data_IF_095501635505
#
_entry.id   IF_095501635505
#
_cell.length_a   1.000
_cell.length_b   1.000
_cell.length_c   1.000
_cell.angle_alpha   90.00
_cell.angle_beta   90.00
_cell.angle_gamma   90.00
#
_symmetry.space_group_name_H-M   'P 1'
#
loop_
_entity.id
_entity.type
_entity.pdbx_description
1 polymer ?
#
# COMPACT_ATOMS: atom_id res chain seq x y z
N UNK A 1 -15.12 13.28 29.11
CA UNK A 1 -15.65 11.62 29.25
C UNK A 1 -14.86 10.20 28.04
N UNK A 2 -13.76 10.63 28.18
CA UNK A 2 -12.34 9.59 27.71
C UNK A 2 -11.39 9.54 28.29
N UNK A 3 -11.53 8.72 29.82
CA UNK A 3 -10.06 8.69 30.18
C UNK A 3 -10.64 7.28 30.94
N UNK A 4 -10.61 5.99 30.94
CA UNK A 4 -11.39 4.66 30.93
C UNK A 4 -10.36 3.22 30.59
N UNK A 5 -10.14 3.43 29.71
CA UNK A 5 -9.85 2.01 28.84
C UNK A 5 -7.86 1.56 28.80
N UNK A 6 -6.99 2.89 28.93
CA UNK A 6 -6.18 2.50 29.16
C UNK A 6 -5.71 2.62 30.60
N UNK A 7 -6.17 3.34 31.75
CA UNK A 7 -5.57 2.89 32.92
C UNK A 7 -6.48 1.50 33.14
N UNK A 8 -7.10 0.82 32.34
CA UNK A 8 -7.72 -0.56 33.12
C UNK A 8 -6.84 -1.98 32.06
N UNK A 9 -5.96 -1.64 31.33
CA UNK A 9 -5.03 -2.52 30.45
C UNK A 9 -3.89 -3.16 31.54
N UNK A 10 -3.09 -1.56 31.68
CA UNK A 10 -1.95 -1.04 32.66
C UNK A 10 -1.89 -1.83 33.87
N UNK A 11 -3.41 -1.39 34.72
CA UNK A 11 -3.46 -1.91 36.17
C UNK A 11 -3.74 -3.79 35.67
N UNK A 12 -4.40 -4.34 34.94
CA UNK A 12 -4.49 -6.00 34.99
C UNK A 12 -2.88 -6.01 34.45
N UNK A 13 -2.70 -5.69 33.15
CA UNK A 13 -0.99 -6.21 33.17
C UNK A 13 0.10 -6.08 34.48
N UNK A 14 -0.22 -5.13 35.67
CA UNK A 14 0.45 -4.52 36.68
C UNK A 14 0.54 -5.77 37.80
N UNK A 15 -0.90 -6.04 37.88
CA UNK A 15 -1.66 -6.93 38.99
C UNK A 15 -1.59 -8.12 38.95
N UNK A 16 -1.05 -8.49 37.11
CA UNK A 16 -0.67 -9.58 37.22
C UNK A 16 1.17 -9.88 37.11
N UNK A 17 1.64 -8.97 36.78
CA UNK A 17 3.12 -8.54 37.52
C UNK A 17 3.67 -9.14 38.95
N UNK A 18 2.65 -8.22 39.23
CA UNK A 18 2.74 -8.19 41.23
C UNK A 18 2.55 -9.66 42.03
N UNK A 19 2.20 -10.33 41.37
CA UNK A 19 1.69 -11.73 41.76
C UNK A 19 2.43 -12.79 41.90
N UNK A 20 3.60 -12.41 40.94
CA UNK A 20 4.37 -13.49 40.26
C UNK A 20 5.80 -12.79 41.70
N UNK A 21 5.99 -12.01 42.87
CA UNK A 21 6.77 -11.70 43.15
C UNK A 21 6.88 -11.93 44.65
N UNK A 22 6.53 -13.09 45.25
CA UNK A 22 6.28 -12.83 46.60
C UNK A 22 6.31 -14.70 46.72
N UNK A 23 7.85 -15.03 46.69
CA UNK A 23 8.37 -16.18 47.26
C UNK A 23 9.69 -16.24 46.12
N UNK A 24 10.76 -15.67 46.94
CA UNK A 24 12.22 -15.82 46.76
C UNK A 24 13.38 -15.00 46.38
N UNK A 25 13.89 -14.75 47.58
CA UNK A 25 15.15 -13.50 47.78
C UNK A 25 15.92 -13.19 46.70
N UNK A 26 15.96 -13.07 45.33
CA UNK A 26 16.25 -12.25 44.87
C UNK A 26 16.35 -11.02 43.75
N UNK A 27 16.85 -10.08 44.38
CA UNK A 27 16.24 -8.71 43.84
C UNK A 27 17.10 -8.38 42.33
N UNK A 28 16.01 -8.73 41.38
CA UNK A 28 16.20 -8.77 39.96
C UNK A 28 15.42 -6.99 39.89
N UNK A 29 16.51 -6.26 39.77
CA UNK A 29 16.47 -5.32 39.53
C UNK A 29 16.37 -5.37 37.49
N UNK A 30 15.31 -5.18 37.41
CA UNK A 30 14.97 -4.88 35.80
C UNK A 30 15.42 -3.70 35.33
N UNK A 31 16.58 -4.06 34.66
CA UNK A 31 16.89 -2.25 33.99
C UNK A 31 15.53 -1.48 32.81
N UNK A 32 15.33 -0.41 33.43
CA UNK A 32 14.52 0.09 32.41
C UNK A 32 14.38 0.14 30.65
N UNK A 33 16.14 0.35 30.62
CA UNK A 33 16.28 -0.06 29.25
C UNK A 33 16.12 -1.68 28.44
N UNK A 34 16.01 -2.64 29.40
CA UNK A 34 16.04 -4.04 29.30
C UNK A 34 14.10 -4.07 29.07
N UNK A 35 13.15 -3.56 29.92
CA UNK A 35 12.17 -3.21 30.20
C UNK A 35 11.79 -3.10 28.82
N UNK A 36 12.38 -1.49 28.06
CA UNK A 36 11.83 -0.61 26.76
C UNK A 36 12.05 -1.71 25.74
N UNK A 37 13.44 -2.29 25.84
CA UNK A 37 13.70 -3.06 24.76
C UNK A 37 12.96 -4.09 24.38
N UNK A 38 12.36 -5.12 25.50
CA UNK A 38 10.85 -5.93 25.66
C UNK A 38 9.73 -5.25 25.63
N UNK A 39 9.40 -4.20 25.90
CA UNK A 39 8.18 -3.82 25.46
C UNK A 39 8.69 -3.32 23.83
N UNK A 40 9.07 -3.03 23.59
CA UNK A 40 10.02 -2.72 22.34
C UNK A 40 9.50 -4.02 21.00
N UNK A 41 10.23 -5.12 21.85
CA UNK A 41 9.59 -6.01 21.03
C UNK A 41 8.49 -6.75 20.99
N UNK A 42 7.95 -6.56 21.91
CA UNK A 42 6.05 -6.90 22.06
C UNK A 42 5.50 -5.75 20.94
N UNK A 43 5.88 -4.74 21.10
CA UNK A 43 5.13 -4.03 19.71
C UNK A 43 4.88 -4.40 18.30
N UNK A 44 3.44 -4.03 17.97
CA UNK A 44 3.22 -4.02 16.36
C UNK A 44 4.60 -3.65 15.51
N UNK A 45 4.27 -4.43 14.54
CA UNK A 45 5.05 -3.41 13.08
C UNK A 45 4.29 -2.55 12.48
N UNK A 46 4.98 -1.57 11.87
CA UNK A 46 3.93 -0.72 11.04
C UNK A 46 3.99 -1.13 9.57
N UNK A 47 3.11 -0.79 8.55
CA UNK A 47 2.52 -1.66 7.83
C UNK A 47 2.31 -0.37 6.55
N UNK A 48 3.00 -1.23 5.30
CA UNK A 48 3.18 -0.02 3.41
C UNK A 48 1.92 -1.45 2.87
N UNK A 49 1.16 -0.91 2.12
CA UNK A 49 0.32 -1.33 1.35
C UNK A 49 0.89 -0.84 -0.36
N UNK A 50 0.97 -1.79 -0.89
CA UNK A 50 1.87 -1.76 -2.40
C UNK A 50 0.49 -2.49 -2.76
N UNK A 51 0.04 -1.73 -3.26
CA UNK A 51 -1.30 -2.05 -4.98
C UNK A 51 -0.91 -2.91 -5.56
N UNK A 52 -1.85 -3.65 -6.91
CA UNK A 52 -2.13 -5.25 -7.82
C UNK A 52 -1.67 -3.35 -9.21
N UNK A 53 -2.14 -4.16 -10.19
CA UNK A 53 -2.09 -3.34 -11.58
C UNK A 53 -3.78 -3.00 -10.88
N UNK A 54 -3.91 -1.56 -11.55
CA UNK A 54 -5.27 -1.32 -11.34
C UNK A 54 -5.58 -0.75 -9.65
N UNK A 55 -4.75 -1.32 -8.66
CA UNK A 55 -5.25 -0.96 -7.69
C UNK A 55 -4.92 0.11 -6.34
N UNK A 56 -5.25 1.46 -7.94
CA UNK A 56 -5.17 2.52 -6.84
C UNK A 56 -5.88 3.58 -7.13
N UNK A 57 -6.61 4.86 -7.09
CA UNK A 57 -7.41 6.00 -7.68
C UNK A 57 -6.24 6.51 -8.59
N UNK A 58 -6.56 6.96 -9.96
CA UNK A 58 -5.74 7.80 -10.97
C UNK A 58 -6.55 8.69 -11.41
N UNK A 59 -6.53 10.11 -11.49
CA UNK A 59 -7.10 11.25 -11.98
C UNK A 59 -6.41 11.81 -13.21
N UNK A 60 -6.71 12.53 -14.12
CA UNK A 60 -6.88 12.98 -15.39
C UNK A 60 -7.14 15.18 -15.06
N UNK A 61 -6.00 15.41 -15.61
CA UNK A 61 -6.07 17.01 -15.89
C UNK A 61 -5.96 17.38 -17.72
N UNK A 62 -6.83 18.10 -18.19
CA UNK A 62 -6.62 18.19 -19.44
C UNK A 62 -5.47 19.12 -19.79
N UNK A 63 -4.61 18.85 -20.94
CA UNK A 63 -3.56 19.39 -21.65
C UNK A 63 -3.62 20.83 -21.98
N UNK A 64 -4.78 20.69 -22.79
CA UNK A 64 -5.04 22.09 -23.68
C UNK A 64 -5.63 23.07 -23.49
N UNK A 65 -6.57 22.84 -21.76
CA UNK A 65 -6.99 24.09 -21.19
C UNK A 65 -6.76 23.98 -19.67
N UNK A 66 -6.94 25.04 -18.87
CA UNK A 66 -6.83 24.92 -17.35
C UNK A 66 -8.55 24.40 -16.80
N UNK A 67 -8.12 23.27 -16.44
CA UNK A 67 -9.41 22.12 -16.24
C UNK A 67 -8.77 21.82 -14.76
N UNK A 68 -9.90 21.50 -13.95
CA UNK A 68 -9.62 20.94 -12.36
C UNK A 68 -8.87 19.70 -12.97
N UNK A 69 -8.41 18.86 -11.71
CA UNK A 69 -8.50 17.21 -12.04
C UNK A 69 -9.63 16.69 -11.51
N UNK A 70 -9.98 15.61 -12.54
CA UNK A 70 -10.90 14.66 -12.45
C UNK A 70 -10.72 13.15 -12.18
N UNK A 71 -11.74 12.32 -11.56
CA UNK A 71 -10.72 10.90 -11.32
C UNK A 71 -11.18 10.12 -12.95
N UNK A 72 -10.57 9.45 -13.17
CA UNK A 72 -10.33 8.91 -14.59
C UNK A 72 -10.37 7.25 -14.10
N UNK A 73 -10.15 6.80 -13.01
CA UNK A 73 -9.57 5.02 -12.49
C UNK A 73 -9.92 5.39 -11.11
N UNK A 74 -11.09 4.80 -10.33
CA UNK A 74 -11.99 3.91 -11.26
C UNK A 74 -13.20 4.63 -11.08
N UNK A 75 -13.91 5.41 -12.77
CA UNK A 75 -14.85 5.46 -12.92
C UNK A 75 -15.99 5.23 -13.52
N UNK A 76 -16.48 4.48 -13.15
CA UNK A 76 -17.76 3.45 -13.34
C UNK A 76 -18.74 4.45 -14.32
N UNK A 77 -18.88 5.20 -15.06
CA UNK A 77 -19.51 6.12 -15.81
C UNK A 77 -18.95 6.02 -17.28
N UNK A 78 -17.09 5.52 -17.25
CA UNK A 78 -16.66 5.18 -18.16
C UNK A 78 -16.94 3.35 -18.86
N UNK A 79 -17.35 2.75 -18.07
CA UNK A 79 -18.06 1.67 -18.86
C UNK A 79 -19.21 1.59 -19.88
N UNK A 80 -19.57 3.15 -19.73
CA UNK A 80 -20.56 3.64 -20.49
C UNK A 80 -19.85 3.96 -21.79
N UNK A 81 -18.76 4.44 -22.13
CA UNK A 81 -18.02 5.39 -22.99
C UNK A 81 -16.68 5.05 -23.03
N UNK A 82 -15.82 3.39 -23.32
CA UNK A 82 -14.71 2.94 -23.21
C UNK A 82 -14.00 3.73 -24.46
N UNK A 83 -14.68 4.01 -25.48
CA UNK A 83 -13.43 4.85 -26.18
C UNK A 83 -12.64 6.17 -25.75
N UNK A 84 -13.88 7.13 -24.86
CA UNK A 84 -13.14 8.29 -24.09
C UNK A 84 -11.82 8.01 -23.45
N UNK A 85 -12.15 7.03 -22.57
CA UNK A 85 -11.20 6.28 -21.58
C UNK A 85 -10.26 6.24 -22.22
N UNK A 86 -10.06 5.40 -23.00
CA UNK A 86 -8.75 4.83 -24.06
C UNK A 86 -8.30 5.74 -24.45
N UNK A 87 -8.12 6.99 -24.65
CA UNK A 87 -7.93 8.24 -25.28
C UNK A 87 -7.92 9.09 -24.24
N UNK A 88 -7.47 9.17 -22.83
CA UNK A 88 -6.96 9.97 -22.33
C UNK A 88 -6.38 9.29 -21.30
N UNK A 89 -6.41 7.64 -21.09
CA UNK A 89 -5.14 7.11 -20.10
C UNK A 89 -4.16 6.49 -21.06
N UNK A 90 -4.53 6.01 -21.72
CA UNK A 90 -3.42 5.36 -22.78
C UNK A 90 -1.89 6.00 -22.74
N UNK A 91 -0.85 5.23 -22.79
CA UNK A 91 0.41 5.03 -22.93
C UNK A 91 0.77 5.32 -24.25
N UNK A 92 1.40 6.26 -24.67
CA UNK A 92 1.97 5.95 -26.69
C UNK A 92 3.72 5.23 -26.16
N UNK A 93 3.96 4.09 -27.22
CA UNK A 93 4.97 3.33 -27.28
C UNK A 93 6.21 4.61 -28.13
N UNK A 94 7.23 4.68 -27.73
CA UNK A 94 8.52 5.28 -28.45
C UNK A 94 9.26 4.30 -28.79
N UNK A 95 9.49 3.65 -30.38
CA UNK A 95 10.32 2.82 -30.76
C UNK A 95 11.48 2.86 -30.62
N UNK A 96 12.30 4.26 -30.89
CA UNK A 96 13.58 4.73 -30.55
C UNK A 96 14.32 4.26 -29.08
N UNK A 97 13.44 4.88 -28.21
CA UNK A 97 13.92 5.43 -26.92
C UNK A 97 13.41 4.18 -26.15
N UNK A 98 12.70 3.01 -26.61
CA UNK A 98 12.02 2.36 -26.55
C UNK A 98 11.15 1.95 -24.52
N UNK A 99 10.76 3.32 -24.79
CA UNK A 99 10.33 3.45 -23.45
C UNK A 99 8.32 4.36 -23.48
N UNK A 100 7.64 4.54 -22.99
CA UNK A 100 6.44 5.04 -22.53
C UNK A 100 6.22 6.59 -22.39
N UNK A 101 5.13 7.16 -23.17
CA UNK A 101 5.07 9.09 -22.45
C UNK A 101 3.39 8.63 -22.54
N UNK A 102 3.16 9.84 -21.76
CA UNK A 102 1.91 9.91 -21.59
C UNK A 102 1.34 10.51 -23.38
N UNK A 103 -0.39 10.63 -22.98
CA UNK A 103 -0.58 10.53 -24.52
C UNK A 103 -0.58 12.55 -24.33
N UNK A 104 -1.26 12.87 -25.28
CA UNK A 104 -1.21 14.86 -25.74
C UNK A 104 -2.55 15.46 -25.34
N UNK A 105 -3.53 14.42 -24.48
CA UNK A 105 -4.85 14.97 -24.36
C UNK A 105 -4.89 15.28 -23.10
N UNK A 106 -4.17 14.52 -21.61
CA UNK A 106 -3.81 14.39 -20.18
C UNK A 106 -2.92 14.08 -20.07
N UNK A 107 -3.08 14.79 -18.54
CA UNK A 107 -1.45 14.75 -17.59
C UNK A 107 -2.60 13.47 -16.80
N UNK A 108 -2.16 12.89 -16.62
CA UNK A 108 -2.37 11.69 -15.14
C UNK A 108 -1.71 11.57 -13.95
N UNK A 109 -2.57 11.62 -13.30
CA UNK A 109 -1.52 11.29 -11.87
C UNK A 109 -2.15 10.00 -10.30
N UNK A 110 -1.55 9.82 -10.32
CA UNK A 110 -1.60 8.66 -9.03
C UNK A 110 -1.57 9.12 -7.53
N UNK A 111 -2.47 10.07 -6.58
CA UNK A 111 -2.42 10.58 -5.73
C UNK A 111 -2.51 9.54 -4.21
N UNK A 112 -2.21 10.63 -3.54
CA UNK A 112 -2.18 9.32 -2.16
C UNK A 112 -1.09 9.05 -1.44
N UNK A 113 0.20 9.33 -2.34
CA UNK A 113 1.46 8.61 -1.76
C UNK A 113 1.76 8.68 -0.12
N UNK A 114 1.71 7.69 0.30
CA UNK A 114 2.14 7.68 1.77
C UNK A 114 0.17 7.36 2.78
N UNK A 115 -0.36 8.02 1.63
CA UNK A 115 -1.36 7.62 2.49
C UNK A 115 -2.62 6.54 2.20
N UNK A 116 -3.50 5.99 2.75
CA UNK A 116 -4.06 4.50 2.43
C UNK A 116 -5.60 4.77 1.62
N UNK A 117 -6.07 6.39 1.18
CA UNK A 117 -7.29 6.02 1.19
C UNK A 117 -7.51 6.05 -0.63
N UNK A 118 -6.63 6.37 -1.48
CA UNK A 118 -6.40 5.92 -2.41
C UNK A 118 -6.08 4.16 -3.21
N UNK A 119 -6.00 3.84 -2.29
CA UNK A 119 -5.86 2.06 -2.83
C UNK A 119 -6.64 1.47 -1.55
N UNK A 120 -7.61 1.92 -0.75
CA UNK A 120 -8.42 0.95 0.57
C UNK A 120 -9.80 1.35 -1.02
N UNK A 121 -9.89 2.38 -1.42
CA UNK A 121 -11.12 2.35 -2.32
C UNK A 121 -10.31 2.92 -3.85
N UNK A 122 -11.11 2.21 -4.36
CA UNK A 122 -10.90 2.94 -6.10
C UNK A 122 -11.47 3.91 -6.57
N UNK A 123 -12.98 3.88 -5.82
CA UNK A 123 -13.53 5.31 -6.59
C UNK A 123 -13.84 6.22 -5.26
N UNK A 124 -13.63 7.98 -6.25
CA UNK A 124 -13.51 8.69 -5.35
C UNK A 124 -14.87 8.92 -4.35
N UNK A 125 -16.08 8.23 -5.18
CA UNK A 125 -17.33 8.14 -4.07
C UNK A 125 -16.94 7.11 -3.98
N UNK A 126 -16.83 6.02 -2.57
CA UNK A 126 -16.61 4.75 -1.83
C UNK A 126 -17.89 4.31 -1.68
N UNK A 127 -17.93 2.97 -2.37
CA UNK A 127 -18.88 1.96 -2.16
C UNK A 127 -18.01 0.46 -2.17
N UNK A 128 -19.20 -0.48 -1.82
CA UNK A 128 -18.59 -1.88 -1.41
C UNK A 128 -17.95 -2.47 -2.59
N UNK A 129 -18.25 -2.12 -3.62
CA UNK A 129 -17.94 -3.14 -4.75
C UNK A 129 -16.37 -2.51 -5.12
N UNK A 130 -15.90 -0.92 -4.89
CA UNK A 130 -14.87 -0.74 -5.70
C UNK A 130 -13.60 -0.60 -4.37
N UNK A 131 -13.96 -1.22 -3.18
CA UNK A 131 -12.85 -1.65 -1.97
C UNK A 131 -11.57 -2.33 -2.72
N UNK A 132 -10.57 -1.92 -1.83
CA UNK A 132 -9.60 -2.94 -2.40
C UNK A 132 -8.63 -2.79 -1.04
N UNK A 133 -8.19 -2.51 -0.73
CA UNK A 133 -7.45 -2.51 1.03
C UNK A 133 -8.15 -2.58 1.78
N UNK A 134 -9.22 -1.55 1.65
CA UNK A 134 -10.41 -1.14 2.76
C UNK A 134 -10.40 -1.79 4.01
N UNK A 135 -10.79 -3.20 3.78
CA UNK A 135 -11.11 -4.54 4.92
C UNK A 135 -9.80 -4.91 5.64
N UNK A 136 -8.99 -4.84 4.71
CA UNK A 136 -7.79 -5.04 5.40
C UNK A 136 -7.12 -3.64 6.53
N UNK A 137 -7.45 -2.65 5.81
CA UNK A 137 -6.95 -1.43 6.36
C UNK A 137 -7.88 -1.42 8.00
N UNK A 138 -8.96 -1.69 7.57
CA UNK A 138 -10.37 -1.90 8.68
C UNK A 138 -9.56 -2.78 9.99
N UNK A 139 -9.43 -3.98 9.52
CA UNK A 139 -9.12 -4.96 10.43
C UNK A 139 -7.85 -4.33 10.88
N UNK A 140 -6.75 -3.87 10.77
CA UNK A 140 -5.75 -3.26 11.55
C UNK A 140 -5.92 -2.20 12.61
N UNK A 141 -6.83 -1.22 11.78
CA UNK A 141 -7.16 -0.14 12.69
C UNK A 141 -7.73 -0.47 13.78
N UNK A 142 -8.20 -1.47 14.05
CA UNK A 142 -8.87 -1.83 15.61
C UNK A 142 -7.88 -1.98 16.68
N UNK A 143 -6.52 -2.37 16.03
CA UNK A 143 -5.55 -1.99 17.31
C UNK A 143 -5.01 -0.76 17.49
N UNK A 144 -4.89 0.39 18.50
CA UNK A 144 -4.70 1.83 18.04
C UNK A 144 -3.26 1.90 17.72
N UNK A 145 -2.30 0.70 17.64
CA UNK A 145 -0.91 1.47 16.98
C UNK A 145 -0.85 1.39 15.68
N UNK A 146 -2.03 1.20 14.61
CA UNK A 146 -2.21 1.18 13.24
C UNK A 146 -3.06 2.84 13.28
N UNK A 147 -2.75 3.96 13.08
CA UNK A 147 -3.28 4.96 12.84
C UNK A 147 -3.05 5.65 10.98
N UNK A 148 -4.10 5.27 10.42
CA UNK A 148 -4.18 5.76 9.13
C UNK A 148 -3.10 6.88 8.29
N UNK A 149 -2.48 6.68 7.40
CA UNK A 149 -1.38 7.61 6.82
C UNK A 149 -0.62 7.98 7.57
N UNK A 150 -0.39 6.96 8.85
CA UNK A 150 1.26 7.26 9.94
C UNK A 150 2.09 5.74 9.75
N UNK A 151 1.21 5.22 10.81
CA UNK A 151 1.76 3.41 10.79
C UNK A 151 1.28 2.08 10.04
N UNK A 152 0.20 3.01 9.25
CA UNK A 152 -0.25 1.82 8.08
C UNK A 152 -0.10 3.25 7.03
N UNK A 153 0.44 2.85 5.97
CA UNK A 153 0.43 3.73 4.67
C UNK A 153 0.83 2.96 3.32
N UNK A 154 -0.44 3.83 2.24
CA UNK A 154 -0.48 3.34 0.60
C UNK A 154 0.76 3.44 -0.03
N UNK A 155 1.59 2.97 -0.83
CA UNK A 155 2.14 3.21 -2.27
C UNK A 155 1.85 3.04 -3.24
N UNK A 156 0.66 4.11 -4.08
CA UNK A 156 0.08 4.03 -4.84
C UNK A 156 0.68 4.10 -6.15
N UNK A 157 1.17 4.03 -7.54
CA UNK A 157 2.27 4.31 -8.40
C UNK A 157 1.42 4.05 -9.61
N UNK A 158 2.32 4.65 -10.61
CA UNK A 158 1.46 4.62 -12.42
C UNK A 158 1.21 3.17 -12.67
N UNK A 159 0.58 2.37 -11.90
CA UNK A 159 0.14 0.71 -12.67
C UNK A 159 0.27 0.56 -14.44
N UNK A 160 0.22 1.84 -14.97
CA UNK A 160 0.44 1.48 -16.50
C UNK A 160 1.52 1.39 -16.88
N UNK A 161 3.23 1.89 -15.74
CA UNK A 161 4.41 1.12 -16.23
C UNK A 161 4.65 0.45 -15.44
N UNK A 162 6.19 -0.24 -16.44
CA UNK A 162 6.80 -0.97 -16.03
C UNK A 162 7.93 -0.14 -14.65
N UNK A 163 8.36 -0.83 -13.75
CA UNK A 163 9.07 -0.33 -12.38
C UNK A 163 10.24 0.26 -13.12
N UNK A 164 10.78 -0.19 -14.30
CA UNK A 164 12.07 0.77 -15.06
C UNK A 164 11.84 2.33 -15.39
N UNK A 165 10.64 2.14 -15.28
CA UNK A 165 10.20 3.69 -16.07
C UNK A 165 8.92 4.62 -15.06
N UNK A 166 8.93 3.60 -13.73
CA UNK A 166 8.45 4.30 -12.54
C UNK A 166 10.21 4.76 -11.67
N UNK A 167 10.41 5.47 -12.28
CA UNK A 167 12.05 5.69 -11.93
C UNK A 167 12.09 6.39 -10.10
N UNK A 168 10.51 7.57 -10.10
CA UNK A 168 10.54 7.76 -8.29
C UNK A 168 10.27 6.89 -7.46
N UNK A 169 10.08 5.77 -7.79
CA UNK A 169 9.17 4.56 -7.60
C UNK A 169 10.12 4.18 -5.94
N UNK A 170 11.54 3.98 -6.38
CA UNK A 170 12.33 3.02 -5.70
C UNK A 170 12.77 4.33 -4.64
N UNK A 171 13.04 5.69 -4.61
CA UNK A 171 13.26 6.56 -3.72
C UNK A 171 12.86 7.29 -2.92
N UNK A 172 11.53 7.05 -3.40
CA UNK A 172 9.97 7.83 -2.80
C UNK A 172 9.51 6.56 -1.20
N UNK A 173 9.86 4.84 -1.92
CA UNK A 173 9.53 4.35 -1.02
C UNK A 173 10.81 4.00 -0.25
N UNK A 174 11.57 3.90 -0.33
CA UNK A 174 12.51 4.19 0.21
C UNK A 174 12.47 5.01 1.50
N UNK A 175 12.11 6.45 1.60
CA UNK A 175 11.55 7.38 1.96
C UNK A 175 10.38 6.79 2.85
N UNK A 176 9.31 6.43 2.29
CA UNK A 176 8.05 5.77 3.15
C UNK A 176 8.34 5.25 3.85
N UNK A 177 9.42 4.08 3.60
CA UNK A 177 9.81 3.22 4.72
C UNK A 177 10.55 3.78 6.16
N UNK A 178 11.49 4.24 5.80
CA UNK A 178 12.00 5.35 7.03
C UNK A 178 11.50 6.33 7.50
N UNK A 179 10.29 6.85 7.46
CA UNK A 179 9.87 7.49 7.62
C UNK A 179 8.03 6.76 8.41
N UNK A 180 7.51 5.77 7.73
CA UNK A 180 7.04 5.21 9.03
C UNK A 180 7.70 3.97 9.70
N UNK A 181 8.74 3.49 9.69
CA UNK A 181 9.90 3.23 10.51
C UNK A 181 9.89 4.28 11.62
N UNK A 182 10.18 5.36 11.78
CA UNK A 182 10.45 6.53 12.72
C UNK A 182 8.76 6.32 13.25
N UNK A 183 7.71 6.57 12.61
CA UNK A 183 6.51 6.79 13.20
C UNK A 183 5.64 5.36 13.70
N UNK A 184 6.26 4.73 13.33
CA UNK A 184 6.27 3.22 14.49
C UNK A 184 7.33 2.73 15.06
N UNK A 185 7.65 4.07 15.95
CA UNK A 185 8.64 3.80 16.89
C UNK A 185 9.66 2.87 17.12
N UNK A 186 10.29 3.37 15.29
CA UNK A 186 11.45 2.33 15.27
C UNK A 186 11.16 1.06 15.00
N UNK A 187 10.18 0.81 14.87
CA UNK A 187 10.06 -0.82 14.37
C UNK A 187 10.05 -1.10 13.13
N UNK A 188 10.88 -1.97 12.59
CA UNK A 188 10.88 -2.83 11.19
C UNK A 188 9.54 -3.02 10.71
N UNK A 189 9.82 -2.15 9.46
CA UNK A 189 8.21 -2.05 8.60
C UNK A 189 7.64 -3.29 8.20
N UNK A 190 7.02 -4.15 7.88
CA UNK A 190 6.44 -5.01 6.93
C UNK A 190 6.01 -3.97 5.63
N UNK A 191 5.87 -4.71 4.85
CA UNK A 191 5.37 -4.52 2.82
C UNK A 191 4.25 -5.84 3.06
N UNK A 192 3.42 -5.49 2.56
CA UNK A 192 2.21 -6.27 2.00
C UNK A 192 1.89 -5.35 0.85
N UNK A 193 2.09 -6.98 -0.22
CA UNK A 193 1.93 -6.72 -1.69
C UNK A 193 0.65 -7.44 -2.31
N UNK A 194 0.39 -6.61 -3.18
CA UNK A 194 -0.38 -7.45 -3.94
C UNK A 194 -0.61 -7.72 -5.22
N UNK A 195 -0.69 -8.81 -5.88
CA UNK A 195 -0.18 -8.94 -7.87
C UNK A 195 0.79 -8.35 -8.16
N UNK A 196 0.13 -7.68 -9.15
CA UNK A 196 2.15 -6.85 -10.04
C UNK A 196 2.27 -5.80 -8.73
N UNK A 197 1.66 -5.02 -8.02
CA UNK A 197 2.48 -4.94 -6.59
C UNK A 197 3.64 -5.71 -5.82
N UNK A 198 3.64 -6.72 -5.96
CA UNK A 198 4.78 -7.88 -5.71
C UNK A 198 6.13 -8.01 -6.01
N UNK A 199 6.03 -7.76 -7.63
CA UNK A 199 6.69 -7.12 -8.70
C UNK A 199 7.41 -5.93 -8.16
N UNK A 200 6.89 -5.18 -8.18
CA UNK A 200 7.29 -3.65 -7.27
C UNK A 200 7.82 -3.46 -5.96
N UNK A 201 7.75 -4.05 -5.52
CA UNK A 201 8.22 -4.10 -4.30
C UNK A 201 9.11 -5.29 -3.86
N UNK A 202 9.39 -6.44 -4.86
CA UNK A 202 10.46 -6.76 -5.11
C UNK A 202 11.72 -6.16 -5.90
N UNK A 203 11.32 -5.51 -6.95
CA UNK A 203 12.04 -4.48 -7.81
C UNK A 203 12.97 -3.14 -7.10
N UNK A 204 12.41 -2.97 -5.88
CA UNK A 204 12.34 -1.73 -4.77
C UNK A 204 13.76 -2.46 -3.66
N UNK A 205 13.15 -4.07 -3.29
CA UNK A 205 13.83 -4.81 -2.35
C UNK A 205 15.32 -5.25 -3.16
N UNK A 206 15.52 -5.79 -4.18
CA UNK A 206 16.69 -5.54 -5.02
C UNK A 206 17.41 -4.47 -4.91
N UNK A 207 17.11 -3.13 -5.00
CA UNK A 207 17.55 -2.32 -4.95
C UNK A 207 18.23 -1.45 -3.58
N UNK A 208 17.53 -2.48 -3.08
CA UNK A 208 18.21 -1.89 -1.42
C UNK A 208 19.34 -3.02 -0.76
N UNK A 209 20.47 -2.07 0.36
CA UNK A 209 21.73 -2.96 0.18
C UNK A 209 21.01 -4.05 1.39
N UNK A 210 21.68 -4.51 2.19
CA UNK A 210 21.79 -5.97 2.66
C UNK A 210 21.56 -5.38 3.76
N UNK A 211 22.62 -4.28 4.83
CA UNK A 211 22.43 -3.72 5.34
C UNK A 211 21.37 -2.55 5.99
N UNK A 212 20.41 -1.97 5.27
CA UNK A 212 19.15 -1.21 5.03
C UNK A 212 18.13 -1.93 5.21
N UNK A 213 18.26 -3.27 4.47
CA UNK A 213 16.82 -4.16 4.49
C UNK A 213 16.80 -5.13 6.01
N UNK A 214 17.75 -4.96 6.55
CA UNK A 214 18.22 -6.05 8.34
C UNK A 214 17.88 -4.65 9.12
N UNK A 215 17.94 -3.21 9.12
CA UNK A 215 17.51 -2.23 9.89
C UNK A 215 16.24 -1.81 9.59
N UNK A 216 15.41 -1.77 8.38
CA UNK A 216 14.22 -1.30 8.33
C UNK A 216 12.95 -2.16 7.91
N UNK A 217 13.28 -3.12 7.30
CA UNK A 217 12.24 -4.59 6.70
C UNK A 217 12.28 -5.68 7.51
N UNK A 218 10.79 -6.13 8.57
CA UNK A 218 10.83 -7.03 9.21
C UNK A 218 10.21 -7.94 8.06
N UNK A 219 9.99 -7.67 7.44
CA UNK A 219 8.62 -8.81 6.49
C UNK A 219 8.00 -8.14 5.16
N UNK A 220 8.39 -9.02 4.20
CA UNK A 220 7.89 -8.76 2.27
C UNK A 220 6.71 -10.18 2.41
N UNK A 221 5.29 -9.12 2.85
CA UNK A 221 4.10 -10.42 2.66
C UNK A 221 3.34 -10.43 0.91
N UNK A 222 3.48 -11.27 0.65
CA UNK A 222 3.01 -10.97 -0.99
C UNK A 222 1.63 -11.65 -1.14
N UNK A 223 0.59 -11.31 -1.79
CA UNK A 223 -0.54 -11.86 -1.90
C UNK A 223 -0.38 -12.29 -3.36
N UNK A 224 -0.57 -13.23 -4.02
CA UNK A 224 -1.05 -13.53 -5.25
C UNK A 224 0.42 -12.70 -6.38
N UNK A 225 0.96 -13.57 -6.13
CA UNK A 225 2.50 -12.43 -7.15
C UNK A 225 2.49 -13.33 -8.12
N UNK A 226 2.63 -12.73 -9.12
CA UNK A 226 2.97 -12.71 -10.79
C UNK A 226 4.34 -13.23 -11.12
N UNK A 227 5.18 -13.62 -10.30
CA UNK A 227 6.53 -13.87 -10.06
C UNK A 227 6.65 -14.52 -11.81
N UNK A 228 6.55 -15.32 -12.61
CA UNK A 228 6.67 -16.08 -13.55
C UNK A 228 5.37 -14.99 -15.00
N UNK A 229 4.54 -14.16 -14.82
CA UNK A 229 3.59 -13.43 -15.09
C UNK A 229 2.48 -14.32 -15.27
N UNK A 230 1.63 -14.18 -15.93
CA UNK A 230 0.39 -14.40 -15.92
C UNK A 230 -0.43 -14.99 -17.30
N UNK A 231 -1.36 -16.37 -17.61
CA UNK A 231 -1.49 -16.00 -19.15
C UNK A 231 -2.97 -15.67 -19.01
N UNK A 232 -3.13 -14.73 -18.30
CA UNK A 232 -4.96 -13.63 -18.16
C UNK A 232 -3.91 -12.76 -19.01
N UNK A 233 -2.87 -12.39 -18.82
CA UNK A 233 -2.51 -11.30 -20.04
C UNK A 233 -2.44 -11.52 -21.67
N UNK A 234 -1.99 -12.83 -21.85
CA UNK A 234 -1.74 -13.33 -23.02
C UNK A 234 -3.17 -13.23 -23.75
N UNK A 235 -4.04 -13.46 -23.14
CA UNK A 235 -5.70 -13.51 -23.28
C UNK A 235 -6.04 -12.07 -23.26
N UNK A 236 -5.68 -10.93 -22.62
CA UNK A 236 -6.45 -9.84 -22.99
C UNK A 236 -5.85 -8.93 -24.20
N UNK A 237 -4.72 -9.31 -24.30
CA UNK A 237 -3.26 -8.75 -25.51
C UNK A 237 -4.15 -9.41 -26.57
N UNK A 238 -4.39 -10.68 -26.75
CA UNK A 238 -4.69 -11.73 -27.99
C UNK A 238 -6.18 -10.98 -28.37
N UNK A 239 -7.19 -10.99 -27.50
CA UNK A 239 -8.39 -10.55 -27.30
C UNK A 239 -8.74 -9.52 -27.20
N UNK A 240 -7.98 -8.66 -27.21
CA UNK A 240 -8.42 -6.99 -26.79
C UNK A 240 -9.79 -6.86 -26.02
N UNK A 241 -9.98 -7.79 -25.02
CA UNK A 241 -10.99 -7.32 -24.20
C UNK A 241 -10.36 -7.10 -22.87
N UNK A 242 -10.84 -6.21 -22.48
CA UNK A 242 -10.58 -6.13 -20.83
C UNK A 242 -11.18 -6.77 -20.02
N UNK A 243 -12.05 -7.98 -20.11
CA UNK A 243 -12.86 -8.81 -19.04
C UNK A 243 -12.32 -8.58 -17.60
N UNK A 244 -12.88 -7.86 -17.10
CA UNK A 244 -13.73 -7.92 -15.64
C UNK A 244 -14.46 -9.38 -15.73
N UNK A 245 -14.42 -10.54 -15.14
CA UNK A 245 -15.19 -11.86 -15.22
C UNK A 245 -16.50 -11.25 -15.02
N UNK A 246 -17.90 -10.98 -15.99
CA UNK A 246 -19.07 -10.95 -15.98
C UNK A 246 -19.05 -12.08 -16.80
N UNK A 247 -18.94 -13.09 -16.68
CA UNK A 247 -19.26 -14.09 -17.62
C UNK A 247 -20.66 -14.70 -16.67
N UNK A 248 -21.47 -13.70 -16.98
CA UNK A 248 -23.16 -13.99 -16.92
C UNK A 248 -23.26 -14.50 -18.15
N UNK A 249 -23.83 -16.12 -18.55
CA UNK A 249 -24.25 -16.30 -19.64
C UNK A 249 -25.57 -15.92 -19.48
N UNK A 250 -25.90 -14.47 -20.52
CA UNK A 250 -27.15 -14.01 -20.63
C UNK A 250 -27.73 -15.31 -21.25
N UNK A 251 -28.51 -16.21 -20.91
CA UNK A 251 -29.45 -16.81 -21.75
C UNK A 251 -30.77 -15.93 -21.86
#
# INVERSE_FOLDING_TARGET
MVYSVEAKVFALCSLLLLAAFCSTSNSFVISLDALRLLVKSEMPHPLILIPGDGGSQAYAQFRDCQSDPFPIWVDLRYLVSPRTFGDYFKLIYNNKTRTTEDNDKAIITFPGWGETWSVDNLDSRPHSVTKYFEDVTAAFIQNPYYVKNFTIRGAPFDFRKAPNENVDFVPKMKALVEETFTNGQNQKVVLLAHSMGSLYGLHFLNNQTVAWKRKYIKAFIVASAPLGGSIKALKIEASGKFSFYLDGQLN
#
